data_IF_536891558430
#
_entry.id   IF_536891558430
#
_cell.length_a   1.000
_cell.length_b   1.000
_cell.length_c   1.000
_cell.angle_alpha   90.00
_cell.angle_beta   90.00
_cell.angle_gamma   90.00
#
_symmetry.space_group_name_H-M   'P 1'
#
loop_
_entity.id
_entity.type
_entity.pdbx_description
1 polymer ?
#
# COMPACT_ATOMS: atom_id res chain seq x y z
N UNK A 1 4.48 24.01 14.92
CA UNK A 1 3.77 22.69 15.54
C UNK A 1 3.70 23.68 17.41
N UNK A 2 2.43 23.78 17.73
CA UNK A 2 2.31 24.51 19.06
C UNK A 2 1.59 23.36 19.94
N UNK A 3 1.44 23.62 21.14
CA UNK A 3 0.57 22.64 22.02
C UNK A 3 -0.82 22.60 21.59
N UNK A 4 -1.55 23.77 21.18
CA UNK A 4 -2.85 24.01 20.68
C UNK A 4 -2.74 22.68 19.36
N UNK A 5 -1.79 22.54 18.40
CA UNK A 5 -1.83 21.66 17.75
C UNK A 5 -2.07 20.00 17.63
N UNK A 6 -1.08 19.84 18.76
CA UNK A 6 -1.37 18.63 19.78
C UNK A 6 -2.59 18.44 20.52
N UNK A 7 -2.77 19.39 21.30
CA UNK A 7 -4.56 19.27 21.51
C UNK A 7 -5.82 18.78 20.66
N UNK A 8 -5.17 19.20 19.19
CA UNK A 8 -6.85 18.60 18.76
C UNK A 8 -6.26 17.45 17.88
N UNK A 9 -5.78 16.72 17.99
CA UNK A 9 -5.44 15.52 17.35
C UNK A 9 -5.83 14.45 18.26
N UNK A 10 -6.84 13.75 17.13
CA UNK A 10 -7.60 12.84 17.58
C UNK A 10 -6.71 11.51 17.19
N UNK A 11 -7.36 10.61 17.30
CA UNK A 11 -6.97 9.34 17.23
C UNK A 11 -8.57 8.58 16.19
N UNK A 12 -8.04 8.49 14.80
CA UNK A 12 -9.68 7.92 14.03
C UNK A 12 -9.35 6.32 14.31
N UNK A 13 -10.64 5.59 14.58
CA UNK A 13 -10.31 4.57 14.41
C UNK A 13 -11.31 3.98 13.27
N UNK A 14 -10.42 3.14 12.03
CA UNK A 14 -11.45 2.75 11.07
C UNK A 14 -11.38 0.92 11.03
N UNK A 15 -12.26 0.43 10.04
CA UNK A 15 -12.82 -0.88 10.02
C UNK A 15 -11.96 -1.33 9.01
N UNK A 16 -10.73 -2.43 9.28
CA UNK A 16 -9.90 -3.40 8.47
C UNK A 16 -10.20 -3.06 7.09
N UNK A 17 -10.04 -3.37 6.25
CA UNK A 17 -9.49 -3.94 4.41
C UNK A 17 -9.71 -5.46 4.91
N UNK A 18 -10.80 -6.40 4.20
CA UNK A 18 -10.92 -7.67 4.18
C UNK A 18 -11.06 -8.08 2.59
N UNK A 19 -10.35 -9.00 2.81
CA UNK A 19 -10.07 -9.74 1.33
C UNK A 19 -9.93 -11.38 1.51
N UNK A 20 -9.09 -12.04 0.55
CA UNK A 20 -8.98 -13.39 0.73
C UNK A 20 -7.98 -13.90 -0.68
N UNK A 21 -7.40 -14.89 -0.02
CA UNK A 21 -6.77 -15.69 -1.02
C UNK A 21 -6.28 -17.08 -0.31
N UNK A 22 -7.05 -17.95 -1.31
CA UNK A 22 -6.40 -18.97 -1.54
C UNK A 22 -7.47 -20.18 -0.36
N UNK A 23 -8.66 -19.42 0.37
CA UNK A 23 -9.50 -19.77 0.97
C UNK A 23 -8.77 -19.08 2.75
N UNK A 24 -7.96 -18.60 2.21
CA UNK A 24 -7.59 -17.37 3.96
C UNK A 24 -8.36 -16.49 4.09
N UNK A 25 -8.73 -15.83 4.74
CA UNK A 25 -9.29 -14.78 5.26
C UNK A 25 -7.94 -13.36 5.58
N UNK A 26 -7.99 -12.36 4.76
CA UNK A 26 -6.64 -11.21 5.01
C UNK A 26 -7.65 -10.31 5.33
N UNK A 27 -7.04 -9.94 6.74
CA UNK A 27 -7.11 -8.34 7.30
C UNK A 27 -5.83 -7.97 7.24
N UNK A 28 -6.65 -5.94 6.78
CA UNK A 28 -4.97 -5.44 6.74
C UNK A 28 -5.75 -3.66 6.53
N UNK A 29 -5.04 -3.22 7.15
CA UNK A 29 -5.26 -2.15 7.27
C UNK A 29 -5.54 -0.68 6.21
N UNK A 30 -6.73 -0.10 6.10
CA UNK A 30 -7.79 0.85 5.37
C UNK A 30 -6.97 1.54 4.93
N UNK A 31 -7.35 2.75 3.93
CA UNK A 31 -6.61 4.41 3.36
C UNK A 31 -6.95 5.00 4.93
N UNK A 32 -5.96 5.82 5.30
CA UNK A 32 -5.24 6.11 3.95
C UNK A 32 -3.28 5.34 3.57
N UNK A 33 -3.34 4.49 4.41
CA UNK A 33 -2.72 3.18 3.96
C UNK A 33 -2.51 2.97 2.73
N UNK A 34 -2.43 2.47 2.13
CA UNK A 34 -1.86 2.46 0.34
C UNK A 34 -1.64 0.50 0.50
N UNK A 35 -0.72 0.11 1.88
CA UNK A 35 -0.35 -1.10 1.89
C UNK A 35 -1.40 -1.90 2.03
N UNK A 36 -2.38 -2.15 2.83
CA UNK A 36 -3.55 -2.55 2.93
C UNK A 36 -4.12 -3.50 1.24
N UNK A 37 -4.21 -2.45 0.35
CA UNK A 37 -5.14 -2.12 -0.74
C UNK A 37 -3.92 -3.23 -1.72
N UNK A 38 -2.72 -2.44 -2.15
CA UNK A 38 -1.84 -3.24 -2.69
C UNK A 38 -1.58 -4.41 -2.43
N UNK A 39 -1.81 -4.66 -1.27
CA UNK A 39 -1.29 -6.37 -0.54
C UNK A 39 -2.83 -7.07 -0.85
N UNK A 40 -3.87 -7.01 -1.08
CA UNK A 40 -5.07 -7.61 -1.64
C UNK A 40 -4.89 -7.17 -3.21
N UNK A 41 -4.72 -6.46 -3.98
CA UNK A 41 -4.46 -6.54 -5.47
C UNK A 41 -3.65 -7.64 -5.91
N UNK A 42 -2.40 -7.06 -5.06
CA UNK A 42 -1.08 -8.26 -4.97
C UNK A 42 -1.50 -9.91 -5.07
N UNK A 43 -2.51 -10.20 -4.33
CA UNK A 43 -2.58 -11.82 -3.83
C UNK A 43 -3.67 -11.94 -4.85
N UNK A 44 -4.80 -11.00 -5.18
CA UNK A 44 -5.78 -11.33 -5.84
C UNK A 44 -5.32 -11.65 -7.42
N UNK A 45 -4.02 -10.73 -7.65
CA UNK A 45 -3.53 -11.13 -9.16
C UNK A 45 -3.02 -12.61 -9.49
N UNK A 46 -2.41 -12.64 -8.50
CA UNK A 46 -1.48 -14.05 -8.04
C UNK A 46 -2.29 -15.29 -7.91
N UNK A 47 -3.37 -15.35 -7.25
CA UNK A 47 -4.30 -16.21 -6.76
C UNK A 47 -4.36 -16.71 -8.27
N UNK A 48 -4.65 -16.22 -9.62
CA UNK A 48 -4.66 -17.00 -10.90
C UNK A 48 -3.80 -17.65 -11.01
N UNK A 49 -2.75 -17.86 -10.71
CA UNK A 49 -1.62 -18.23 -11.28
C UNK A 49 -1.19 -19.35 -10.15
N UNK A 50 -0.74 -21.09 -10.89
CA UNK A 50 0.05 -22.09 -10.04
C UNK A 50 1.92 -21.17 -9.48
N UNK A 51 1.16 -20.79 -8.40
CA UNK A 51 2.78 -20.29 -7.93
C UNK A 51 3.56 -21.60 -7.65
N UNK A 52 2.98 -22.22 -7.16
CA UNK A 52 3.40 -23.09 -6.08
C UNK A 52 4.55 -24.54 -6.85
N UNK A 53 3.71 -24.57 -8.23
CA UNK A 53 4.62 -25.29 -9.21
C UNK A 53 5.31 -24.82 -10.22
N UNK A 54 5.42 -23.57 -10.15
CA UNK A 54 6.99 -23.31 -10.60
C UNK A 54 8.11 -22.80 -9.67
N UNK A 55 8.01 -23.54 -8.58
CA UNK A 55 9.09 -23.85 -7.53
C UNK A 55 9.58 -22.54 -6.63
N UNK A 56 9.64 -22.36 -6.06
CA UNK A 56 9.83 -21.43 -5.04
C UNK A 56 11.87 -20.66 -5.41
N UNK A 57 11.26 -19.19 -5.46
CA UNK A 57 12.15 -18.31 -6.01
C UNK A 57 12.47 -18.33 -7.22
N UNK A 58 11.59 -19.39 -8.31
CA UNK A 58 11.72 -19.24 -9.92
C UNK A 58 11.86 -17.74 -10.03
N UNK A 59 12.65 -18.16 -11.32
CA UNK A 59 12.80 -16.42 -11.89
C UNK A 59 10.90 -16.55 -12.70
N UNK A 60 10.18 -17.14 -12.95
CA UNK A 60 9.00 -17.48 -13.81
C UNK A 60 7.85 -17.14 -12.38
N UNK A 61 8.15 -17.41 -10.98
CA UNK A 61 7.68 -17.25 -10.05
C UNK A 61 7.50 -15.49 -9.60
N UNK A 62 9.00 -14.87 -9.46
CA UNK A 62 9.45 -14.04 -9.32
C UNK A 62 8.92 -12.63 -10.82
N UNK A 63 9.12 -13.43 -11.84
CA UNK A 63 8.81 -12.38 -12.81
C UNK A 63 7.11 -11.80 -12.61
N UNK A 64 6.16 -13.31 -11.83
CA UNK A 64 4.75 -12.80 -12.48
C UNK A 64 3.74 -11.97 -10.76
N UNK A 65 4.82 -12.32 -9.85
CA UNK A 65 4.89 -11.73 -8.59
C UNK A 65 5.38 -10.27 -9.00
N UNK A 66 6.45 -9.71 -9.59
CA UNK A 66 6.54 -8.33 -10.20
C UNK A 66 5.73 -7.44 -11.04
N UNK A 67 5.25 -8.48 -12.01
CA UNK A 67 4.44 -7.66 -12.80
C UNK A 67 2.81 -7.56 -11.88
N UNK A 68 2.69 -8.13 -11.02
CA UNK A 68 1.22 -7.99 -10.23
C UNK A 68 1.75 -7.05 -9.64
N UNK A 69 2.68 -6.57 -8.56
CA UNK A 69 3.48 -5.39 -8.51
C UNK A 69 3.26 -4.33 -9.06
N UNK A 70 3.68 -3.98 -9.86
CA UNK A 70 3.59 -3.07 -10.85
C UNK A 70 2.43 -2.41 -11.22
N UNK A 71 1.16 -3.65 -11.27
CA UNK A 71 0.14 -2.95 -11.43
C UNK A 71 -0.72 -2.15 -10.41
N UNK A 72 -0.09 -3.13 -9.48
CA UNK A 72 -1.09 -2.65 -8.31
C UNK A 72 -0.22 -1.39 -7.66
N UNK A 73 1.17 -1.14 -8.09
CA UNK A 73 1.78 0.05 -7.79
C UNK A 73 1.88 1.24 -9.23
N UNK A 74 0.93 0.88 -9.82
CA UNK A 74 0.63 1.66 -10.83
C UNK A 74 -0.92 2.78 -10.26
N UNK A 75 -1.51 1.48 -9.62
CA UNK A 75 -2.82 2.32 -9.00
C UNK A 75 -2.65 2.22 -7.96
N UNK A 76 -1.70 2.35 -6.97
CA UNK A 76 -1.43 3.45 -5.82
C UNK A 76 -1.27 4.63 -6.33
N UNK A 77 -0.59 4.61 -7.05
CA UNK A 77 -0.24 5.56 -7.39
C UNK A 77 -0.99 6.71 -8.46
N UNK A 78 -2.06 6.70 -8.66
CA UNK A 78 -3.20 7.17 -9.33
C UNK A 78 -4.19 6.98 -8.51
N UNK A 79 -4.55 6.18 -8.00
CA UNK A 79 -5.77 5.85 -7.18
C UNK A 79 -6.14 6.00 -5.57
N UNK A 80 -5.24 6.24 -4.91
CA UNK A 80 -5.08 6.05 -3.41
C UNK A 80 -4.40 7.29 -2.53
N UNK A 81 -5.33 7.83 -1.78
CA UNK A 81 -4.78 8.99 -1.04
C UNK A 81 -5.56 9.07 0.14
N UNK A 82 -5.97 9.87 0.96
CA UNK A 82 -7.40 10.08 2.04
C UNK A 82 -8.34 9.82 1.88
N UNK A 83 -8.67 8.98 2.10
CA UNK A 83 -10.47 9.33 2.18
C UNK A 83 -11.39 10.45 2.36
N UNK A 84 -10.93 10.84 3.50
CA UNK A 84 -11.42 12.30 4.24
C UNK A 84 -11.51 13.03 3.12
N UNK A 85 -10.69 13.03 1.64
CA UNK A 85 -10.21 14.39 0.99
C UNK A 85 -10.81 13.88 -0.47
N UNK A 86 -10.66 12.51 -1.00
CA UNK A 86 -10.43 12.28 -2.01
C UNK A 86 -11.27 10.59 -1.93
N UNK A 87 -11.81 9.98 -3.13
CA UNK A 87 -12.43 9.19 -3.62
C UNK A 87 -11.52 7.97 -3.76
N UNK A 88 -11.40 7.38 -2.79
CA UNK A 88 -10.74 6.20 -3.14
C UNK A 88 -11.58 4.87 -3.60
N UNK A 89 -11.37 4.05 -4.71
CA UNK A 89 -12.17 3.09 -5.19
C UNK A 89 -12.12 1.57 -4.78
N UNK A 90 -11.99 1.38 -3.29
CA UNK A 90 -11.31 0.43 -2.59
C UNK A 90 -12.05 -0.68 -2.92
N UNK A 91 -13.45 -0.73 -2.86
CA UNK A 91 -14.72 -2.12 -3.62
C UNK A 91 -13.92 -2.26 -5.05
N UNK A 92 -13.55 -1.82 -5.77
CA UNK A 92 -12.90 -1.94 -7.13
C UNK A 92 -11.67 -2.91 -7.04
N UNK A 93 -10.62 -2.11 -6.32
CA UNK A 93 -9.23 -2.29 -6.46
C UNK A 93 -9.05 -3.85 -6.53
N UNK A 94 -10.07 -3.55 -4.70
CA UNK A 94 -10.18 -5.35 -3.66
C UNK A 94 -11.19 -6.63 -4.29
N UNK A 95 -11.46 -6.42 -5.63
CA UNK A 95 -12.44 -7.42 -5.97
C UNK A 95 -11.46 -8.14 -7.05
N UNK A 96 -12.00 -9.55 -7.05
CA UNK A 96 -11.36 -10.36 -7.44
C UNK A 96 -11.66 -10.55 -9.44
N UNK A 97 -13.00 -9.34 -9.68
CA UNK A 97 -12.95 -9.21 -11.26
C UNK A 97 -12.08 -8.04 -11.78
N UNK A 98 -11.61 -7.35 -10.80
CA UNK A 98 -10.68 -6.33 -11.01
C UNK A 98 -9.09 -7.09 -11.40
N UNK A 99 -8.82 -7.50 -10.43
CA UNK A 99 -7.40 -8.25 -10.43
C UNK A 99 -7.95 -9.35 -11.68
N UNK A 100 -8.67 -9.83 -12.11
CA UNK A 100 -8.46 -10.91 -13.46
C UNK A 100 -8.30 -9.87 -14.73
N UNK A 101 -9.00 -8.91 -14.78
CA UNK A 101 -8.85 -7.74 -16.00
C UNK A 101 -7.45 -7.62 -15.77
N UNK A 102 -6.59 -7.24 -14.60
CA UNK A 102 -4.99 -6.73 -14.59
C UNK A 102 -3.71 -7.50 -14.84
N UNK A 103 -4.66 -9.17 -14.24
CA UNK A 103 -3.54 -10.26 -14.79
C UNK A 103 -4.12 -10.80 -16.09
N UNK A 104 -4.75 -9.98 -16.68
CA UNK A 104 -4.56 -10.18 -18.65
C UNK A 104 -4.03 -9.20 -19.22
N UNK A 105 -3.77 -8.47 -18.42
CA UNK A 105 -2.52 -7.42 -19.03
C UNK A 105 -0.84 -7.87 -19.13
N UNK A 106 -0.94 -9.24 -18.18
CA UNK A 106 0.39 -9.52 -17.76
C UNK A 106 0.67 -10.05 -18.65
N UNK A 107 2.08 -10.24 -20.07
CA UNK A 107 2.97 -10.86 -20.50
C UNK A 107 3.48 -11.70 -19.73
N UNK A 108 2.83 -13.24 -19.54
CA UNK A 108 4.02 -14.65 -18.38
C UNK A 108 5.49 -14.75 -19.26
N UNK A 109 5.61 -13.95 -19.59
CA UNK A 109 7.12 -14.31 -19.99
C UNK A 109 8.22 -13.33 -20.56
N UNK A 110 7.88 -12.12 -21.01
CA UNK A 110 8.50 -10.95 -21.42
C UNK A 110 8.16 -9.52 -20.12
N UNK A 111 8.83 -9.25 -19.54
CA UNK A 111 8.50 -8.39 -18.51
C UNK A 111 7.93 -6.87 -19.30
N UNK A 112 6.74 -6.25 -18.56
CA UNK A 112 6.50 -4.98 -18.96
C UNK A 112 7.57 -3.91 -18.64
N UNK A 113 7.73 -2.91 -19.57
CA UNK A 113 8.39 -1.87 -18.92
C UNK A 113 7.52 -1.01 -18.07
N UNK A 114 8.17 -0.46 -16.81
CA UNK A 114 7.24 -0.04 -15.91
C UNK A 114 6.75 1.23 -16.82
N UNK A 115 7.17 2.39 -17.13
CA UNK A 115 7.05 3.79 -18.02
C UNK A 115 5.54 2.96 -18.77
N UNK A 116 5.35 1.80 -19.27
CA UNK A 116 4.16 1.62 -20.14
C UNK A 116 2.64 1.14 -19.05
N UNK A 117 3.24 0.47 -17.90
CA UNK A 117 2.31 -0.29 -16.73
C UNK A 117 1.44 1.02 -16.40
N UNK A 118 0.04 1.10 -17.02
CA UNK A 118 -0.89 2.44 -15.74
C UNK A 118 -1.81 1.54 -15.11
N UNK A 119 -2.33 2.79 -14.16
CA UNK A 119 -3.24 2.31 -13.31
C UNK A 119 -4.46 1.73 -14.33
N UNK A 120 -5.08 0.70 -13.75
CA UNK A 120 -5.91 0.42 -14.50
C UNK A 120 -7.10 1.15 -14.58
N UNK A 121 -7.34 2.07 -13.52
CA UNK A 121 -8.60 3.36 -13.31
C UNK A 121 -7.45 4.61 -13.72
N UNK A 122 -7.45 6.05 -14.10
CA UNK A 122 -6.70 6.98 -14.13
C UNK A 122 -6.70 7.89 -12.97
N UNK A 123 -5.41 8.01 -12.10
CA UNK A 123 -4.88 9.37 -11.58
C UNK A 123 -3.28 9.43 -10.72
N UNK A 124 -2.76 10.02 -10.58
CA UNK A 124 -1.66 10.23 -9.89
C UNK A 124 -0.47 9.72 -9.28
N UNK A 125 0.92 10.62 -8.46
CA UNK A 125 2.03 9.51 -8.09
C UNK A 125 2.61 9.69 -6.94
N UNK A 126 3.56 8.82 -6.71
CA UNK A 126 4.40 8.54 -5.17
C UNK A 126 5.33 8.28 -4.83
N UNK A 127 5.85 8.34 -3.73
CA UNK A 127 7.32 7.97 -2.99
C UNK A 127 7.24 6.75 -1.81
N UNK A 128 9.06 6.68 -1.18
CA UNK A 128 8.86 5.64 -0.66
C UNK A 128 9.73 5.49 1.02
N UNK A 129 9.12 5.25 2.32
CA UNK A 129 10.02 4.51 3.16
C UNK A 129 9.24 3.91 4.46
N UNK A 130 9.57 3.41 5.50
CA UNK A 130 8.79 3.10 6.19
C UNK A 130 9.48 2.03 7.08
N UNK A 131 9.11 2.20 8.48
CA UNK A 131 9.69 0.87 9.69
C UNK A 131 8.65 0.30 10.78
N UNK A 132 8.60 -1.15 10.28
CA UNK A 132 7.79 -2.13 11.09
C UNK A 132 8.07 -2.24 12.16
N UNK A 133 7.32 -2.65 13.37
CA UNK A 133 7.74 -3.31 14.57
C UNK A 133 6.94 -4.02 15.86
N UNK A 134 7.15 -5.45 15.49
CA UNK A 134 6.13 -5.99 16.44
C UNK A 134 7.35 -6.10 18.17
N UNK A 135 6.14 -6.36 19.51
CA UNK A 135 6.51 -6.35 20.74
C UNK A 135 5.51 -7.54 20.94
N UNK A 136 6.09 -8.35 22.30
CA UNK A 136 5.15 -9.07 22.50
C UNK A 136 5.45 -8.72 24.34
N UNK A 137 4.81 -9.05 24.77
CA UNK A 137 4.58 -8.77 26.52
C UNK A 137 4.43 -10.26 27.65
N UNK A 138 5.60 -9.73 28.61
CA UNK A 138 5.30 -11.50 29.17
C UNK A 138 3.85 -11.90 29.59
N UNK A 139 2.92 -11.37 29.09
CA UNK A 139 1.14 -11.62 29.48
C UNK A 139 0.98 -12.76 28.09
N UNK A 140 1.89 -11.90 26.98
CA UNK A 140 1.31 -12.35 25.60
C UNK A 140 1.06 -11.89 24.77
N UNK A 141 0.43 -10.33 25.03
CA UNK A 141 -0.22 -9.44 24.51
C UNK A 141 0.79 -9.15 23.72
N UNK A 142 0.37 -8.84 22.18
CA UNK A 142 0.81 -8.73 21.15
C UNK A 142 0.50 -7.30 20.28
N UNK A 143 1.92 -6.85 20.40
CA UNK A 143 1.49 -5.69 19.51
C UNK A 143 2.06 -5.05 18.40
N UNK A 144 1.56 -5.30 16.87
CA UNK A 144 2.50 -4.63 16.01
C UNK A 144 2.40 -3.76 15.41
N UNK A 145 3.21 -3.00 15.22
CA UNK A 145 3.17 -1.36 14.77
C UNK A 145 4.27 -0.98 13.48
N UNK A 146 3.19 0.26 12.74
CA UNK A 146 3.98 0.55 11.23
C UNK A 146 3.98 1.76 12.15
N UNK A 147 5.46 2.85 12.09
CA UNK A 147 5.98 3.86 12.21
C UNK A 147 6.37 4.18 10.92
N UNK A 148 6.49 5.47 10.25
CA UNK A 148 7.08 6.02 9.02
C UNK A 148 7.40 7.66 9.16
N UNK A 149 7.70 8.34 8.64
CA UNK A 149 7.76 9.65 8.76
C UNK A 149 7.78 9.95 6.79
N UNK A 150 7.64 8.93 5.89
CA UNK A 150 7.47 8.68 4.64
C UNK A 150 8.67 8.54 3.95
N UNK A 151 9.56 9.98 3.95
CA UNK A 151 10.67 9.50 3.71
C UNK A 151 12.04 9.28 4.75
N UNK A 152 13.74 9.26 4.74
CA UNK A 152 14.06 9.34 5.70
C UNK A 152 14.49 10.70 6.36
N UNK A 153 14.02 10.56 7.64
CA UNK A 153 13.87 12.29 8.67
C UNK A 153 12.68 13.04 8.14
N UNK A 154 12.01 12.37 7.52
CA UNK A 154 10.47 13.12 7.00
C UNK A 154 11.04 14.62 6.06
N UNK A 155 10.30 15.36 6.17
CA UNK A 155 10.58 16.88 5.40
C UNK A 155 11.82 17.71 6.32
N UNK A 156 12.36 16.98 6.95
CA UNK A 156 13.83 17.02 8.12
C UNK A 156 13.78 18.57 8.44
N UNK A 157 12.63 18.31 9.13
CA UNK A 157 12.58 19.80 10.04
C UNK A 157 12.54 19.34 11.63
N UNK A 158 13.12 19.54 12.26
CA UNK A 158 12.90 19.18 13.94
C UNK A 158 12.20 20.45 14.59
N UNK A 159 11.35 19.73 15.02
CA UNK A 159 10.35 20.66 16.24
C UNK A 159 10.97 20.93 17.33
N UNK A 160 11.18 22.52 17.33
CA UNK A 160 12.18 23.17 18.72
C UNK A 160 11.23 22.90 19.63
N UNK A 161 12.67 22.32 20.78
CA UNK A 161 12.27 21.75 22.07
C UNK A 161 11.75 20.39 22.27
N UNK A 162 11.38 19.73 21.48
CA UNK A 162 11.20 18.15 21.23
C UNK A 162 11.88 17.25 20.77
N UNK A 163 13.02 17.23 19.96
CA UNK A 163 13.85 16.48 19.76
C UNK A 163 13.61 15.34 18.49
N UNK A 164 12.44 15.68 17.87
CA UNK A 164 11.50 14.92 16.73
C UNK A 164 11.34 15.59 15.66
N UNK A 165 11.54 14.74 14.89
CA UNK A 165 10.89 15.28 12.93
C UNK A 165 9.95 15.06 12.88
N UNK A 166 9.38 16.15 12.03
CA UNK A 166 8.50 16.07 11.38
C UNK A 166 8.12 14.96 10.16
N UNK A 167 6.75 14.78 9.45
CA UNK A 167 6.55 13.80 8.80
C UNK A 167 6.58 14.21 7.48
N UNK A 168 6.86 13.70 6.39
CA UNK A 168 6.31 13.90 5.18
C UNK A 168 5.30 13.35 4.67
N UNK A 169 4.28 12.79 5.13
CA UNK A 169 3.41 12.06 4.38
C UNK A 169 2.30 12.52 3.52
N UNK A 170 2.48 13.88 3.39
CA UNK A 170 2.37 14.89 2.50
C UNK A 170 2.34 14.44 1.00
N UNK A 171 3.61 14.06 0.79
CA UNK A 171 4.60 13.34 -0.44
C UNK A 171 3.81 12.43 -0.75
N UNK A 172 3.30 11.57 0.23
CA UNK A 172 2.73 9.76 -0.79
C UNK A 172 1.36 10.54 -1.30
N UNK A 173 0.71 11.80 -1.36
CA UNK A 173 -0.32 12.02 -1.93
C UNK A 173 -0.06 12.40 -3.21
N UNK A 174 -0.70 12.29 -4.57
CA UNK A 174 -0.23 12.54 -5.71
C UNK A 174 -1.27 13.92 -5.25
N UNK A 175 -0.29 15.13 -6.22
CA UNK A 175 -0.94 16.61 -6.49
C UNK A 175 -1.12 16.39 -8.18
N UNK A 176 -2.65 16.25 -7.74
CA UNK A 176 -3.33 16.94 -9.31
C UNK A 176 -3.19 17.87 -9.78
N UNK A 177 -2.47 18.23 -10.76
CA UNK A 177 -2.34 19.59 -11.33
C UNK A 177 -3.69 20.24 -11.55
N UNK A 178 -4.06 21.08 -11.06
CA UNK A 178 -5.19 22.33 -11.11
C UNK A 178 -6.03 22.25 -12.65
#
# INVERSE_FOLDING_TARGET
>A
MTRGDLEHIRSVRRDPLRGSYRGYEILSPPPPSSGGLCLLEILNICEGYDLASMGFHSSRAVHLVAEAMKRAYADRAELMGDPDFVSVPVEVLVSKRYADRRRSEIDTVCATEGVRVRAGIEAGREGRHTTHFCVVDGEGTIVSATTTLNDLFGCKVIVGGTGFFLNDEMDDFSAKPD
#
